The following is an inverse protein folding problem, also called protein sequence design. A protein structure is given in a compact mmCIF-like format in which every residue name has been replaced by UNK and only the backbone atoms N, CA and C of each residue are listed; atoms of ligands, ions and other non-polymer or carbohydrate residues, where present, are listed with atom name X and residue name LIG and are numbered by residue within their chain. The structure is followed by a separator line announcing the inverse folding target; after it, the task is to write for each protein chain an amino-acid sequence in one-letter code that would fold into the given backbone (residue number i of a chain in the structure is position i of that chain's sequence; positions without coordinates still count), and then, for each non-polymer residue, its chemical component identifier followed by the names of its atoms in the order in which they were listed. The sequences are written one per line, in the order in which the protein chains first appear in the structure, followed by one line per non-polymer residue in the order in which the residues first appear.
data_IF_209059318975
#
_entry.id   IF_209059318975
#
_cell.length_a   1.000
_cell.length_b   1.000
_cell.length_c   1.000
_cell.angle_alpha   90.00
_cell.angle_beta   90.00
_cell.angle_gamma   90.00
#
_symmetry.space_group_name_H-M   'P 1'
#
loop_
_entity.id
_entity.type
_entity.pdbx_description
1 polymer ?
#
# COMPACT_ATOMS: atom_id res chain seq x y z
N UNK A 1 -26.16 3.07 9.46
CA UNK A 1 -27.59 2.70 10.12
C UNK A 1 -27.49 1.25 10.69
N UNK A 2 -27.81 -0.42 9.94
CA UNK A 2 -27.76 -1.56 10.29
C UNK A 2 -26.87 -1.97 11.30
N UNK A 3 -25.80 -1.36 10.84
CA UNK A 3 -24.23 -2.03 11.68
C UNK A 3 -23.95 -1.72 12.67
N UNK A 4 -24.54 -0.17 12.92
CA UNK A 4 -24.37 0.86 14.30
C UNK A 4 -25.73 0.20 15.62
N UNK A 5 -26.54 -0.03 15.03
CA UNK A 5 -27.02 -1.32 15.95
C UNK A 5 -26.98 -2.55 16.10
N UNK A 6 -26.37 -2.92 15.30
CA UNK A 6 -25.88 -4.13 15.36
C UNK A 6 -24.09 -4.33 16.78
N UNK A 7 -23.52 -3.49 16.46
CA UNK A 7 -22.17 -3.23 17.46
C UNK A 7 -23.27 -2.82 18.51
N UNK A 8 -23.81 -2.25 19.02
CA UNK A 8 -24.56 -1.64 20.49
C UNK A 8 -25.41 -2.44 20.57
N UNK A 9 -26.15 -3.61 20.13
CA UNK A 9 -26.79 -4.93 20.26
C UNK A 9 -25.85 -6.27 20.73
N UNK A 10 -24.29 -5.47 21.15
CA UNK A 10 -23.16 -6.64 21.47
C UNK A 10 -23.29 -8.26 20.63
N UNK A 11 -23.90 -8.11 19.38
CA UNK A 11 -23.85 -9.60 18.44
C UNK A 11 -22.12 -9.98 18.14
N UNK A 12 -21.71 -11.31 18.61
CA UNK A 12 -20.94 -11.55 18.08
C UNK A 12 -20.33 -11.70 16.76
N UNK A 13 -19.13 -11.03 16.29
CA UNK A 13 -18.38 -11.07 14.93
C UNK A 13 -18.97 -9.77 14.07
N UNK A 14 -20.32 -8.71 15.28
CA UNK A 14 -20.14 -7.33 14.93
C UNK A 14 -19.34 -6.09 15.48
N UNK A 15 -18.64 -6.80 16.79
CA UNK A 15 -17.92 -5.89 17.49
C UNK A 15 -16.82 -5.47 16.96
N UNK A 16 -16.14 -4.49 17.16
CA UNK A 16 -15.20 -3.42 16.73
C UNK A 16 -13.86 -4.06 15.85
N UNK A 17 -14.51 -4.16 14.77
CA UNK A 17 -13.62 -4.74 13.59
C UNK A 17 -12.07 -4.48 13.63
N UNK A 18 -11.40 -5.48 13.00
CA UNK A 18 -9.61 -5.24 13.48
C UNK A 18 -8.77 -3.88 12.30
N UNK A 19 -8.11 -2.93 13.07
CA UNK A 19 -7.11 -2.34 11.73
C UNK A 19 -6.44 -2.91 11.11
N UNK A 20 -6.66 -3.00 9.98
CA UNK A 20 -5.73 -3.10 8.33
C UNK A 20 -4.15 -2.50 8.72
N UNK A 21 -3.71 -3.24 8.41
CA UNK A 21 -1.85 -2.81 7.43
C UNK A 21 -1.91 -3.08 6.37
N UNK A 22 -2.35 -2.32 5.30
CA UNK A 22 -1.83 -2.49 3.94
C UNK A 22 -0.12 -2.93 3.96
N UNK A 23 0.23 -4.79 2.92
CA UNK A 23 1.40 -4.75 3.03
C UNK A 23 1.89 -4.06 1.12
N UNK A 24 2.82 -3.31 0.93
CA UNK A 24 3.34 -3.29 -0.61
C UNK A 24 4.48 -3.87 -0.39
N UNK A 25 4.30 -4.99 -1.35
CA UNK A 25 5.89 -5.61 -1.78
C UNK A 25 6.53 -5.14 -3.02
N UNK A 26 7.68 -4.42 -2.71
CA UNK A 26 8.51 -3.77 -3.93
C UNK A 26 10.09 -4.50 -3.88
N UNK A 27 9.70 -5.60 -4.54
CA UNK A 27 10.46 -6.74 -5.41
C UNK A 27 10.84 -6.86 -6.56
N UNK A 28 12.72 -6.54 -6.73
CA UNK A 28 13.26 -6.29 -8.21
C UNK A 28 13.73 -5.47 -8.38
N UNK A 29 14.55 -5.09 -9.40
CA UNK A 29 14.79 -3.47 -10.06
C UNK A 29 13.89 -2.76 -10.38
N UNK A 30 14.13 -1.45 -9.67
CA UNK A 30 13.30 -0.36 -10.06
C UNK A 30 13.95 0.12 -11.31
N UNK A 31 12.59 0.34 -12.21
CA UNK A 31 12.90 0.79 -13.59
C UNK A 31 12.32 -0.34 -14.58
N UNK A 32 12.01 0.52 -15.77
CA UNK A 32 12.05 -0.81 -17.17
C UNK A 32 13.29 -2.01 -17.05
N UNK A 33 12.55 -3.16 -17.14
CA UNK A 33 13.60 -4.05 -17.98
C UNK A 33 13.33 -4.52 -18.54
N UNK A 34 14.34 -4.49 -20.03
CA UNK A 34 14.51 -5.45 -21.46
C UNK A 34 13.78 -6.85 -21.53
N UNK A 35 13.31 -7.23 -20.24
CA UNK A 35 12.99 -8.69 -20.51
C UNK A 35 11.89 -8.98 -20.04
N UNK A 36 11.09 -9.72 -21.17
CA UNK A 36 9.59 -9.86 -21.38
C UNK A 36 9.10 -10.66 -20.20
N UNK A 37 9.66 -11.24 -19.45
CA UNK A 37 9.69 -12.09 -18.31
C UNK A 37 9.77 -11.90 -17.10
N UNK A 38 10.56 -10.99 -16.61
CA UNK A 38 11.15 -9.66 -15.57
C UNK A 38 10.70 -8.58 -16.09
N UNK A 39 9.44 -8.15 -15.34
CA UNK A 39 9.20 -6.79 -15.08
C UNK A 39 9.98 -6.36 -13.93
N UNK A 40 10.62 -4.88 -14.48
CA UNK A 40 10.85 -4.36 -13.19
C UNK A 40 9.98 -3.42 -12.26
N UNK A 41 9.83 -2.65 -11.31
CA UNK A 41 9.15 -1.98 -10.63
C UNK A 41 9.27 -0.20 -11.31
N UNK A 42 8.06 -0.07 -11.92
CA UNK A 42 7.56 0.97 -12.45
C UNK A 42 6.20 1.73 -11.60
N UNK A 43 6.65 2.95 -11.50
CA UNK A 43 5.64 3.93 -11.20
C UNK A 43 4.41 3.51 -11.62
N UNK A 44 4.36 3.21 -12.67
CA UNK A 44 3.07 2.90 -13.62
C UNK A 44 2.48 1.66 -13.14
N UNK A 45 3.47 0.80 -12.95
CA UNK A 45 2.79 -0.51 -12.80
C UNK A 45 2.31 -0.83 -11.23
N UNK A 46 2.92 0.58 -10.31
CA UNK A 46 2.61 -0.05 -8.62
C UNK A 46 1.48 1.23 -8.58
N UNK A 47 0.67 1.83 -9.75
CA UNK A 47 -0.31 2.90 -9.05
C UNK A 47 -0.94 2.50 -8.65
N UNK A 48 -2.08 1.31 -9.48
CA UNK A 48 -3.08 0.60 -8.75
C UNK A 48 -3.23 -0.20 -7.54
N UNK A 49 -1.58 -0.87 -7.27
CA UNK A 49 -1.47 -1.54 -5.71
C UNK A 49 -1.52 -0.54 -5.04
N UNK A 50 -0.98 0.90 -4.81
CA UNK A 50 -0.64 2.04 -4.11
C UNK A 50 -2.32 2.31 -3.65
N UNK A 51 -2.98 2.82 -4.77
CA UNK A 51 -4.15 3.08 -4.71
C UNK A 51 -5.35 2.11 -4.22
N UNK A 52 -5.04 0.96 -4.14
CA UNK A 52 -5.66 -0.26 -3.75
C UNK A 52 -5.31 -0.16 -2.10
N UNK A 53 -4.07 -0.39 -1.64
CA UNK A 53 -3.54 -0.16 -0.61
C UNK A 53 -3.95 0.83 0.25
N UNK A 54 -4.45 2.45 0.32
CA UNK A 54 -4.25 3.13 0.70
C UNK A 54 -6.13 3.39 0.76
N UNK A 55 -6.87 2.75 0.21
CA UNK A 55 -8.66 2.59 0.05
C UNK A 55 -9.27 1.68 0.60
N UNK A 56 -8.10 0.76 1.10
CA UNK A 56 -8.62 -0.51 2.11
C UNK A 56 -9.45 0.08 3.64
N UNK A 57 -10.64 -0.57 3.82
CA UNK A 57 -11.35 -0.14 4.89
C UNK A 57 -10.33 -0.77 6.35
N UNK A 58 -10.76 0.51 7.21
CA UNK A 58 -9.71 0.47 8.47
C UNK A 58 -8.84 0.59 8.19
N UNK A 59 -7.72 0.61 7.73
CA UNK A 59 -6.73 1.14 7.05
C UNK A 59 -5.89 1.84 8.18
N UNK A 60 -4.88 1.34 9.03
CA UNK A 60 -4.55 2.16 9.83
C UNK A 60 -2.77 2.46 9.71
N UNK A 61 -1.95 1.91 8.77
CA UNK A 61 -0.49 1.88 8.17
C UNK A 61 -0.44 1.35 6.85
N UNK A 62 0.35 1.70 5.94
CA UNK A 62 0.77 0.87 4.95
C UNK A 62 2.43 0.36 5.65
N UNK A 63 2.28 -1.13 4.90
CA UNK A 63 3.97 -1.74 5.09
C UNK A 63 4.84 -1.78 3.94
N UNK A 64 5.95 -1.09 3.39
CA UNK A 64 6.70 -1.52 2.84
C UNK A 64 7.56 -2.34 2.89
N UNK A 65 7.88 -3.31 1.85
CA UNK A 65 8.82 -4.58 1.95
C UNK A 65 9.27 -4.46 0.65
N UNK A 66 10.56 -4.17 1.29
CA UNK A 66 11.51 -3.73 -0.31
C UNK A 66 12.65 -4.37 0.04
N UNK A 67 12.11 -5.34 -1.50
CA UNK A 67 13.70 -6.40 -1.94
C UNK A 67 14.03 -6.22 -3.62
N UNK A 68 14.85 -4.81 -3.46
CA UNK A 68 15.45 -4.32 -4.44
C UNK A 68 16.50 -3.85 -4.37
N UNK A 69 17.22 -3.94 -5.41
CA UNK A 69 19.06 -4.19 -5.46
C UNK A 69 18.99 -2.35 -5.65
N UNK A 70 18.21 -1.53 -6.29
CA UNK A 70 17.87 -0.45 -6.75
C UNK A 70 17.71 -0.36 -8.05
N UNK A 71 17.99 0.92 -8.66
CA UNK A 71 17.90 1.03 -10.03
C UNK A 71 17.42 2.59 -10.23
N UNK A 72 16.88 2.57 -11.45
CA UNK A 72 16.22 4.07 -11.94
C UNK A 72 16.18 5.22 -10.88
N UNK A 73 16.89 6.14 -10.90
CA UNK A 73 16.65 7.16 -9.87
C UNK A 73 15.48 8.05 -9.91
N UNK A 74 14.83 7.78 -11.11
CA UNK A 74 13.38 8.48 -12.06
C UNK A 74 12.86 7.91 -11.19
N UNK A 75 12.17 6.40 -11.44
CA UNK A 75 11.33 5.71 -11.49
C UNK A 75 10.96 5.14 -9.58
N UNK A 76 12.24 6.03 -8.89
CA UNK A 76 12.50 6.39 -7.51
C UNK A 76 11.75 6.76 -7.17
N UNK A 77 12.04 8.17 -7.45
CA UNK A 77 11.28 8.94 -6.99
C UNK A 77 10.05 9.26 -7.46
N UNK A 78 9.54 8.69 -8.54
CA UNK A 78 7.87 8.96 -8.58
C UNK A 78 7.42 7.97 -7.94
N UNK A 79 7.75 6.73 -7.60
CA UNK A 79 7.12 6.25 -6.60
C UNK A 79 7.50 6.45 -5.04
N UNK A 80 8.40 7.16 -4.89
CA UNK A 80 8.13 7.85 -3.31
C UNK A 80 7.20 9.23 -3.20
N UNK A 81 7.11 9.85 -4.60
CA UNK A 81 6.28 10.81 -4.34
C UNK A 81 5.00 10.58 -4.14
N UNK A 82 4.41 9.26 -5.21
CA UNK A 82 3.09 9.00 -5.28
C UNK A 82 2.83 8.43 -3.63
N UNK A 83 3.42 7.66 -3.26
CA UNK A 83 3.18 6.85 -1.78
C UNK A 83 3.01 7.84 -0.52
N UNK A 84 3.97 9.50 -0.95
CA UNK A 84 3.84 10.20 0.04
C UNK A 84 2.58 10.77 -0.13
N UNK A 85 2.48 11.16 -1.15
CA UNK A 85 1.19 12.00 -1.60
C UNK A 85 0.03 11.64 -0.85
N UNK A 86 -0.04 10.33 -1.24
CA UNK A 86 -1.18 9.09 -0.82
C UNK A 86 -1.70 9.76 0.82
N UNK A 87 0.12 9.03 1.25
CA UNK A 87 -0.37 8.88 2.48
C UNK A 87 -0.51 10.35 3.47
N UNK A 88 0.09 11.60 2.73
CA UNK A 88 -0.52 13.24 3.28
C UNK A 88 -2.08 12.99 3.17
N UNK A 89 -2.33 13.12 1.83
CA UNK A 89 -4.21 12.49 2.10
C UNK A 89 -4.66 11.97 2.18
N UNK A 90 -4.43 10.85 3.31
CA UNK A 90 -5.32 10.19 3.92
C UNK A 90 -4.42 9.77 5.23
N UNK A 91 -4.17 10.84 5.33
CA UNK A 91 -2.94 10.57 6.86
C UNK A 91 -2.96 9.58 7.81
N UNK A 92 -2.19 8.47 6.58
CA UNK A 92 -2.16 7.26 6.95
C UNK A 92 -0.63 6.90 7.07
N UNK A 93 0.56 6.73 8.13
CA UNK A 93 1.54 6.38 8.53
C UNK A 93 1.66 5.21 6.93
N UNK A 94 3.32 5.20 6.85
CA UNK A 94 4.02 4.26 6.07
C UNK A 94 5.10 3.96 6.88
N UNK A 95 5.22 2.58 6.70
CA UNK A 95 6.50 2.21 7.29
C UNK A 95 7.70 1.75 6.35
N UNK A 96 8.82 1.30 6.17
CA UNK A 96 9.98 0.67 4.99
C UNK A 96 10.22 -0.25 6.20
N UNK A 97 10.49 -1.66 5.74
CA UNK A 97 11.47 -2.84 5.99
C UNK A 97 12.20 -3.12 4.64
N UNK A 98 13.51 -4.01 5.51
CA UNK A 98 14.53 -4.01 4.21
C UNK A 98 14.55 -5.32 4.97
#
# INVERSE_FOLDING_TARGET
MIREYLEKLRVPGFRNPKPVVAVLRLSGVIGQIGNPIRQGLTAVDLMRSIERAFSLPKLRAVALQVNSPGGSPVQSSLIFKRIRAMAEEKEIPVFAFA
#
